data_IF_537152258417
#
_entry.id   IF_537152258417
#
_cell.length_a   1.000
_cell.length_b   1.000
_cell.length_c   1.000
_cell.angle_alpha   90.00
_cell.angle_beta   90.00
_cell.angle_gamma   90.00
#
_symmetry.space_group_name_H-M   'P 1'
#
loop_
_entity.id
_entity.type
_entity.pdbx_description
1 polymer ?
#
# COMPACT_ATOMS: atom_id res chain seq x y z
N UNK A 1 -15.52 29.09 4.02
CA UNK A 1 -16.29 28.01 3.55
C UNK A 1 -15.56 26.93 3.23
N UNK A 2 -14.97 26.08 4.36
CA UNK A 2 -13.49 24.96 4.04
C UNK A 2 -14.79 23.52 3.25
N UNK A 3 -14.31 23.70 2.07
CA UNK A 3 -15.20 22.59 0.98
C UNK A 3 -14.53 21.09 1.87
N UNK A 4 -15.68 20.86 2.57
CA UNK A 4 -15.68 18.84 2.72
C UNK A 4 -15.33 18.04 1.36
N UNK A 5 -14.52 18.73 0.84
CA UNK A 5 -13.90 17.97 -0.42
C UNK A 5 -13.74 16.67 -0.50
N UNK A 6 -14.26 15.46 -0.53
CA UNK A 6 -14.17 14.39 -0.46
C UNK A 6 -13.97 13.77 -1.68
N UNK A 7 -13.11 12.61 -1.68
CA UNK A 7 -12.46 12.58 -3.14
C UNK A 7 -12.81 11.29 -3.65
N UNK A 8 -13.33 10.63 -4.96
CA UNK A 8 -13.17 9.60 -5.01
C UNK A 8 -11.43 8.39 -5.24
N UNK A 9 -11.08 7.52 -5.20
CA UNK A 9 -10.47 6.41 -5.81
C UNK A 9 -9.77 7.41 -7.12
N UNK A 10 -10.53 7.58 -8.05
CA UNK A 10 -10.22 7.86 -9.50
C UNK A 10 -9.34 9.50 -9.71
N UNK A 11 -10.36 10.36 -8.45
CA UNK A 11 -9.72 12.01 -8.04
C UNK A 11 -8.47 11.67 -7.67
N UNK A 12 -8.24 11.00 -6.49
CA UNK A 12 -7.13 11.10 -5.74
C UNK A 12 -5.93 10.58 -6.64
N UNK A 13 -5.87 9.65 -7.29
CA UNK A 13 -5.17 8.97 -8.61
C UNK A 13 -4.34 10.40 -9.53
N UNK A 14 -5.94 11.05 -9.88
CA UNK A 14 -5.40 12.37 -11.10
C UNK A 14 -4.93 13.24 -10.18
N UNK A 15 -5.30 13.45 -8.75
CA UNK A 15 -4.29 14.59 -7.86
C UNK A 15 -2.91 13.85 -7.68
N UNK A 16 -2.49 12.90 -7.33
CA UNK A 16 -1.51 12.22 -7.42
C UNK A 16 -0.41 11.77 -8.15
N UNK A 17 -1.56 12.21 -9.87
CA UNK A 17 -0.62 11.48 -11.03
C UNK A 17 -0.14 10.07 -10.83
N UNK A 18 -1.32 9.14 -10.48
CA UNK A 18 -1.01 8.15 -10.20
C UNK A 18 -2.45 7.37 -11.52
N UNK A 19 -1.97 5.64 -11.41
CA UNK A 19 -2.99 4.68 -11.83
C UNK A 19 -3.69 4.44 -10.53
N UNK A 20 -5.13 4.54 -10.75
CA UNK A 20 -6.59 4.27 -9.76
C UNK A 20 -6.44 3.25 -9.04
N UNK A 21 -5.46 2.26 -9.92
CA UNK A 21 -5.25 0.52 -9.30
C UNK A 21 -4.50 0.53 -8.01
N UNK A 22 -3.01 1.64 -8.09
CA UNK A 22 -2.13 1.98 -7.31
C UNK A 22 -2.85 2.44 -6.00
N UNK A 23 -3.66 3.33 -6.07
CA UNK A 23 -4.64 4.26 -5.09
C UNK A 23 -5.49 3.37 -4.59
N UNK A 24 -6.12 2.74 -5.31
CA UNK A 24 -7.20 1.54 -4.54
C UNK A 24 -5.86 0.41 -3.81
N UNK A 25 -5.21 0.05 -4.37
CA UNK A 25 -4.34 -0.74 -3.36
C UNK A 25 -3.67 -0.73 -2.32
N UNK A 26 -3.51 0.63 -2.30
CA UNK A 26 -2.98 1.43 -0.93
C UNK A 26 -3.90 1.88 -0.23
N UNK A 27 -5.21 2.18 -0.29
CA UNK A 27 -6.24 2.32 0.21
C UNK A 27 -6.84 0.94 1.30
N UNK A 28 -6.46 0.04 0.56
CA UNK A 28 -6.55 -1.53 1.27
C UNK A 28 -5.55 -1.41 2.14
N UNK A 29 -4.14 -1.21 1.70
CA UNK A 29 -2.30 -1.82 2.32
C UNK A 29 -2.64 -0.92 3.88
N UNK A 30 -3.80 0.41 3.35
CA UNK A 30 -4.13 1.69 4.98
C UNK A 30 -2.57 2.38 4.44
N UNK A 31 -1.96 2.35 3.31
CA UNK A 31 -0.83 3.55 3.00
C UNK A 31 -1.15 4.70 2.97
N UNK A 32 -2.60 5.16 2.65
CA UNK A 32 -3.24 6.25 2.32
C UNK A 32 -4.03 6.88 2.80
N UNK A 33 -4.10 7.83 3.49
CA UNK A 33 -5.32 8.40 4.59
C UNK A 33 -6.77 8.16 3.93
N UNK A 34 -7.58 6.82 3.90
CA UNK A 34 -8.83 6.72 3.14
C UNK A 34 -9.56 6.39 4.21
N UNK A 35 -11.16 6.54 4.00
CA UNK A 35 -11.80 5.45 4.94
C UNK A 35 -13.06 4.89 4.06
N UNK A 36 -13.44 3.73 3.56
CA UNK A 36 -13.96 2.86 3.08
C UNK A 36 -15.79 2.95 3.80
N UNK A 37 -16.21 3.79 2.33
CA UNK A 37 -17.88 4.00 2.64
C UNK A 37 -18.67 3.40 2.09
N UNK A 38 -19.22 1.91 2.26
CA UNK A 38 -19.67 1.09 2.03
C UNK A 38 -18.94 0.42 0.67
N UNK A 39 -19.27 0.64 -0.45
CA UNK A 39 -18.48 0.16 -1.34
C UNK A 39 -17.77 0.59 -2.12
N UNK A 40 -16.99 2.16 -1.94
CA UNK A 40 -16.42 2.86 -2.32
C UNK A 40 -15.25 3.45 -0.65
N UNK A 41 -14.27 3.88 -2.07
CA UNK A 41 -13.17 4.63 -1.09
C UNK A 41 -13.28 5.89 -0.99
N UNK A 42 -13.41 7.01 -0.06
CA UNK A 42 -13.66 7.93 0.57
C UNK A 42 -12.33 8.97 0.99
N UNK A 43 -11.76 9.78 0.17
CA UNK A 43 -10.89 10.62 0.84
C UNK A 43 -10.84 12.04 0.96
N UNK A 44 -10.65 12.72 2.20
CA UNK A 44 -10.66 13.79 2.62
C UNK A 44 -9.19 14.59 1.80
N UNK A 45 -10.02 15.66 1.11
CA UNK A 45 -8.43 16.28 0.59
C UNK A 45 -7.42 17.29 1.33
N UNK A 46 -7.90 17.67 2.22
CA UNK A 46 -7.31 18.31 3.00
C UNK A 46 -6.35 17.15 4.27
N UNK A 47 -6.82 16.11 4.43
CA UNK A 47 -5.80 15.15 5.12
C UNK A 47 -4.92 14.53 3.86
N UNK A 48 -5.16 14.27 2.72
CA UNK A 48 -4.04 13.98 1.72
C UNK A 48 -3.17 14.77 1.26
N UNK A 49 -3.99 16.72 1.21
CA UNK A 49 -2.51 17.40 1.56
C UNK A 49 -1.85 16.95 2.50
N UNK A 50 -1.80 17.23 3.64
CA UNK A 50 -0.71 17.09 5.02
C UNK A 50 -0.58 15.62 4.33
N UNK A 51 -0.77 14.53 4.52
CA UNK A 51 -0.23 13.51 4.52
C UNK A 51 0.64 13.55 3.24
N UNK A 52 0.76 14.27 2.25
CA UNK A 52 1.75 14.68 0.82
C UNK A 52 2.65 15.39 1.68
N UNK A 53 2.38 16.31 2.24
CA UNK A 53 3.16 17.20 2.86
C UNK A 53 4.50 16.73 3.89
N UNK A 54 3.64 15.66 4.44
CA UNK A 54 4.55 14.95 5.98
C UNK A 54 5.62 13.72 5.40
N UNK A 55 4.88 13.16 3.43
CA UNK A 55 5.81 12.40 3.28
C UNK A 55 6.62 13.13 2.56
N UNK A 56 6.58 14.21 1.85
CA UNK A 56 7.82 15.26 1.64
C UNK A 56 9.14 15.62 2.39
N UNK A 57 8.20 15.79 3.95
CA UNK A 57 9.45 16.67 4.25
C UNK A 57 9.97 14.99 5.10
N UNK A 58 9.16 14.33 5.20
CA UNK A 58 10.18 12.84 5.50
C UNK A 58 11.43 12.36 4.65
N UNK A 59 11.43 12.65 3.65
CA UNK A 59 12.59 12.05 2.62
C UNK A 59 12.70 13.14 0.93
N UNK A 60 13.85 12.77 0.49
CA UNK A 60 14.52 12.96 -0.79
C UNK A 60 14.16 11.64 -1.77
N UNK A 61 13.34 10.91 -1.39
CA UNK A 61 13.07 8.93 -1.46
C UNK A 61 12.67 8.25 -0.69
N UNK A 62 11.42 8.42 0.22
CA UNK A 62 10.78 7.99 1.00
C UNK A 62 9.63 7.34 0.65
N UNK A 63 8.93 7.98 -0.56
CA UNK A 63 7.95 7.08 -1.34
C UNK A 63 8.56 6.02 -2.31
N UNK A 64 9.87 5.85 -2.47
CA UNK A 64 10.16 5.13 -2.95
C UNK A 64 10.43 3.44 -1.92
N UNK A 65 10.93 3.77 -0.74
CA UNK A 65 11.31 2.92 0.12
C UNK A 65 10.20 2.26 0.97
N UNK A 66 9.02 3.30 0.98
CA UNK A 66 7.61 2.68 1.17
C UNK A 66 7.04 1.79 0.40
N UNK A 67 7.60 1.92 -0.97
CA UNK A 67 6.79 1.09 -2.28
C UNK A 67 7.62 -0.26 -2.50
N UNK A 68 8.77 -0.35 -2.19
CA UNK A 68 9.83 -1.16 -2.45
C UNK A 68 9.55 -2.54 -1.69
N UNK A 69 8.72 -2.07 -0.41
CA UNK A 69 8.63 -3.06 0.91
C UNK A 69 7.57 -4.66 0.05
N UNK A 70 6.85 -3.34 -0.98
CA UNK A 70 5.63 -4.76 -1.38
C UNK A 70 6.52 -5.68 -2.49
N UNK A 71 7.37 -5.40 -3.13
CA UNK A 71 8.13 -5.87 -3.83
C UNK A 71 8.88 -6.91 -3.67
N UNK A 72 9.73 -6.84 -2.30
CA UNK A 72 10.11 -7.33 -1.59
C UNK A 72 9.88 -8.58 -1.15
N UNK A 73 8.40 -8.62 -0.40
CA UNK A 73 7.93 -9.12 0.39
C UNK A 73 7.63 -10.18 -0.48
N UNK A 74 7.27 -10.33 -2.06
CA UNK A 74 6.61 -11.57 -2.94
C UNK A 74 8.16 -12.64 -3.12
N UNK A 75 8.97 -12.35 -2.49
CA UNK A 75 10.42 -13.49 -2.85
C UNK A 75 10.71 -14.15 -1.43
N UNK A 76 10.73 -14.38 -0.74
CA UNK A 76 10.77 -15.31 0.32
C UNK A 76 10.17 -16.69 0.10
N UNK A 77 10.77 -17.52 -0.53
CA UNK A 77 11.26 -18.71 -0.70
C UNK A 77 9.97 -19.52 -0.29
N UNK A 78 9.08 -20.63 -0.76
CA UNK A 78 8.76 -21.97 -0.92
C UNK A 78 9.95 -22.81 -0.07
N UNK A 79 9.63 -23.20 1.50
CA UNK A 79 10.21 -24.52 1.91
C UNK A 79 9.45 -25.33 0.49
N UNK A 80 10.49 -25.88 -0.48
CA UNK A 80 9.88 -27.28 -1.42
C UNK A 80 9.66 -28.47 -1.18
N UNK A 81 8.68 -28.91 -1.10
CA UNK A 81 7.88 -30.16 -0.62
C UNK A 81 9.08 -31.60 -0.83
N UNK A 82 10.14 -31.07 -1.25
CA UNK A 82 11.45 -31.85 -1.30
C UNK A 82 12.13 -31.83 -0.29
N UNK A 83 12.21 -30.62 0.19
CA UNK A 83 13.16 -30.03 2.02
C UNK A 83 11.95 -30.35 2.84
N UNK A 84 11.06 -30.67 2.88
CA UNK A 84 10.20 -30.80 4.07
C UNK A 84 10.20 -33.02 3.76
N UNK A 85 10.25 -33.34 2.74
CA UNK A 85 10.44 -34.75 2.62
C UNK A 85 11.66 -35.53 3.25
N UNK A 86 12.95 -34.14 2.78
CA UNK A 86 14.29 -34.77 3.38
C UNK A 86 14.34 -34.77 5.10
N UNK A 87 13.53 -33.61 5.73
CA UNK A 87 13.62 -33.45 7.19
C UNK A 87 12.83 -34.48 7.90
N UNK A 88 11.75 -34.95 7.38
CA UNK A 88 10.78 -35.92 7.68
C UNK A 88 11.35 -37.46 8.08
N UNK A 89 12.32 -38.04 6.82
CA UNK A 89 12.75 -39.01 6.20
C UNK A 89 14.14 -38.91 7.53
N UNK A 90 14.92 -37.83 7.78
CA UNK A 90 15.93 -37.47 8.76
C UNK A 90 15.53 -38.08 10.04
N UNK A 91 14.53 -37.60 9.96
CA UNK A 91 13.48 -37.53 11.70
C UNK A 91 13.27 -39.22 11.98
N UNK A 92 12.85 -40.37 11.05
CA UNK A 92 12.93 -41.33 11.30
C UNK A 92 13.62 -42.63 11.35
N UNK A 93 14.93 -42.25 11.74
CA UNK A 93 16.37 -42.88 11.70
C UNK A 93 17.14 -42.97 13.14
#
# INVERSE_FOLDING_TARGET
MEESDIMTVEEVARFLKMKPQTVYKWAQEGQIPGTKLGKEWRFRKSILDEWIDNSIALSKGGFDLMFQQSVLQSNQQSIGKEEIDSLLRESME
#
